data_IF_671709243001
#
_entry.id   IF_671709243001
#
_cell.length_a   1.000
_cell.length_b   1.000
_cell.length_c   1.000
_cell.angle_alpha   90.00
_cell.angle_beta   90.00
_cell.angle_gamma   90.00
#
_symmetry.space_group_name_H-M   'P 1'
#
loop_
_entity.id
_entity.type
_entity.pdbx_description
1 polymer ?
#
# COMPACT_ATOMS: atom_id res chain seq x y z
N UNK A 1 -4.37 21.96 -8.27
CA UNK A 1 -4.11 21.54 -9.62
C UNK A 1 -4.69 22.27 -10.19
N UNK A 2 -4.04 23.41 -10.95
CA UNK A 2 -4.68 24.35 -12.04
C UNK A 2 -4.71 23.29 -13.74
N UNK A 3 -4.33 22.16 -13.99
CA UNK A 3 -4.38 22.07 -15.58
C UNK A 3 -5.21 20.85 -15.47
N UNK A 4 -5.86 20.32 -14.35
CA UNK A 4 -6.81 19.33 -14.10
C UNK A 4 -6.54 17.91 -15.35
N UNK A 5 -5.25 17.47 -14.91
CA UNK A 5 -4.47 16.40 -15.39
C UNK A 5 -4.23 15.39 -14.28
N UNK A 6 -4.39 14.22 -14.40
CA UNK A 6 -4.20 12.96 -13.99
C UNK A 6 -2.61 12.32 -13.46
N UNK A 7 -2.31 11.69 -12.98
CA UNK A 7 -0.92 11.18 -12.82
C UNK A 7 -0.95 9.46 -12.75
N UNK A 8 0.44 8.83 -12.44
CA UNK A 8 0.53 7.46 -11.81
C UNK A 8 0.97 7.55 -10.95
N UNK A 9 1.08 6.52 -10.47
CA UNK A 9 1.21 6.00 -8.54
C UNK A 9 2.24 7.28 -7.61
N UNK A 10 3.25 7.91 -7.89
CA UNK A 10 4.07 8.77 -7.85
C UNK A 10 3.49 10.10 -7.54
N UNK A 11 2.44 10.26 -8.60
CA UNK A 11 2.32 12.09 -8.49
C UNK A 11 1.01 11.69 -7.54
N UNK A 12 0.00 10.78 -8.00
CA UNK A 12 -1.13 10.28 -6.87
C UNK A 12 -0.78 10.42 -5.75
N UNK A 13 -0.37 9.34 -4.99
CA UNK A 13 0.05 9.35 -3.70
C UNK A 13 0.75 10.46 -3.40
N UNK A 14 1.37 11.28 -3.90
CA UNK A 14 2.66 12.39 -3.85
C UNK A 14 1.79 13.79 -3.45
N UNK A 15 0.71 13.45 -4.22
CA UNK A 15 -0.41 15.10 -3.79
C UNK A 15 -1.13 14.74 -2.61
N UNK A 16 -1.63 12.89 -2.43
CA UNK A 16 -2.47 12.80 -1.17
C UNK A 16 -2.00 13.09 0.16
N UNK A 17 -0.52 12.45 -0.08
CA UNK A 17 0.47 12.33 1.36
C UNK A 17 0.18 13.94 1.93
N UNK A 18 0.75 14.87 0.74
CA UNK A 18 1.00 16.26 0.90
C UNK A 18 -0.39 16.15 1.76
N UNK A 19 -1.53 16.59 1.24
CA UNK A 19 -2.88 16.79 1.89
C UNK A 19 -2.68 16.03 3.08
N UNK A 20 -2.67 14.95 3.29
CA UNK A 20 -2.88 14.19 4.90
C UNK A 20 -1.58 14.51 5.86
N UNK A 21 -0.82 15.51 5.31
CA UNK A 21 0.33 15.79 6.48
C UNK A 21 -0.46 17.15 6.54
N UNK A 22 -0.67 17.97 5.60
CA UNK A 22 -1.43 19.41 6.07
C UNK A 22 -2.73 18.93 7.18
N UNK A 23 -3.57 18.35 6.83
CA UNK A 23 -4.67 17.50 8.05
C UNK A 23 -3.91 17.41 9.11
N UNK A 24 -2.46 17.11 9.40
CA UNK A 24 -2.18 16.85 10.53
C UNK A 24 -2.21 15.24 10.69
N UNK A 25 -2.46 14.73 9.58
CA UNK A 25 -2.01 13.18 10.26
C UNK A 25 -0.76 12.84 9.78
N UNK A 26 -0.39 11.63 10.81
CA UNK A 26 1.48 11.30 10.85
C UNK A 26 1.50 10.10 9.74
N UNK A 27 1.78 10.36 7.78
CA UNK A 27 1.78 9.89 7.07
C UNK A 27 3.51 9.77 6.27
N UNK A 28 3.96 8.30 5.59
CA UNK A 28 4.73 8.08 5.42
C UNK A 28 4.77 7.29 3.99
N UNK A 29 5.70 7.77 2.72
CA UNK A 29 5.54 6.60 1.56
C UNK A 29 6.45 5.53 2.14
N UNK A 30 5.75 4.99 1.45
CA UNK A 30 6.46 3.17 1.20
C UNK A 30 6.33 2.69 -0.35
N UNK A 31 7.32 1.95 -0.63
CA UNK A 31 7.32 1.78 -1.55
C UNK A 31 7.01 -0.33 -1.80
N UNK A 32 6.51 -0.41 -2.74
CA UNK A 32 5.87 -1.48 -3.25
C UNK A 32 6.36 -1.84 -4.53
N UNK A 33 6.73 -3.70 -4.54
CA UNK A 33 6.68 -4.42 -5.72
C UNK A 33 5.37 -4.93 -6.55
N UNK A 34 5.22 -4.74 -8.03
CA UNK A 34 3.78 -5.02 -8.58
C UNK A 34 3.94 -6.79 -9.03
N UNK A 35 3.52 -7.65 -8.58
CA UNK A 35 3.27 -8.59 -8.78
C UNK A 35 1.91 -9.51 -9.16
N UNK A 36 1.50 -8.48 -9.96
CA UNK A 36 -0.12 -9.11 -10.83
C UNK A 36 0.12 -9.99 -12.17
N UNK A 37 1.58 -10.72 -12.22
CA UNK A 37 1.32 -11.83 -13.15
C UNK A 37 2.36 -12.89 -12.48
N UNK A 38 2.34 -13.24 -11.32
CA UNK A 38 3.14 -13.87 -10.71
C UNK A 38 4.81 -13.97 -11.39
N UNK A 39 5.49 -13.09 -11.74
CA UNK A 39 6.41 -12.66 -12.40
C UNK A 39 8.10 -13.67 -11.56
N UNK A 40 8.63 -14.06 -12.79
CA UNK A 40 9.61 -15.61 -12.27
C UNK A 40 10.40 -14.73 -11.26
N UNK A 41 10.69 -13.42 -11.37
CA UNK A 41 11.56 -12.88 -10.31
C UNK A 41 11.01 -11.80 -9.24
N UNK A 42 11.89 -11.24 -8.53
CA UNK A 42 11.17 -10.33 -7.35
C UNK A 42 11.18 -8.93 -8.89
N UNK A 43 10.10 -8.26 -8.66
CA UNK A 43 10.46 -7.04 -9.90
C UNK A 43 10.84 -5.87 -9.28
N UNK A 44 11.13 -4.96 -9.92
CA UNK A 44 11.44 -3.33 -8.98
C UNK A 44 10.48 -2.65 -8.21
N UNK A 45 10.96 -2.31 -7.05
CA UNK A 45 10.06 -1.17 -6.57
C UNK A 45 9.59 0.13 -7.69
N UNK A 46 8.70 -0.32 -8.25
CA UNK A 46 7.89 0.87 -8.83
C UNK A 46 6.56 0.86 -8.09
N UNK A 47 6.21 0.29 -7.46
CA UNK A 47 4.89 1.18 -7.05
C UNK A 47 4.83 2.34 -5.85
N UNK A 48 4.40 2.97 -5.48
CA UNK A 48 4.40 4.28 -4.31
C UNK A 48 2.70 4.35 -3.52
N UNK A 49 2.85 3.93 -2.37
CA UNK A 49 1.69 4.08 -1.45
C UNK A 49 2.17 4.61 -0.29
N UNK A 50 0.87 4.71 0.47
CA UNK A 50 0.74 5.38 1.97
C UNK A 50 0.50 5.00 3.26
N UNK A 51 1.96 4.91 4.34
CA UNK A 51 1.48 4.59 5.43
C UNK A 51 0.91 5.44 6.19
N UNK A 52 -0.31 5.57 7.12
CA UNK A 52 -1.13 6.55 7.93
C UNK A 52 -0.89 5.76 9.37
N UNK A 53 -0.54 6.70 10.58
CA UNK A 53 -0.64 6.42 11.91
C UNK A 53 -1.73 7.29 12.20
N UNK A 54 -2.64 6.78 13.07
CA UNK A 54 -3.95 6.75 13.43
C UNK A 54 -4.29 6.37 15.10
N UNK A 55 -4.17 6.98 15.91
CA UNK A 55 -5.02 6.22 17.17
C UNK A 55 -3.87 4.96 17.37
N UNK A 56 -2.58 5.14 16.90
CA UNK A 56 -1.97 3.95 17.14
C UNK A 56 -1.98 2.53 16.29
N UNK A 57 -3.29 2.71 15.41
CA UNK A 57 -3.14 1.81 14.48
C UNK A 57 -1.92 2.37 12.98
N UNK A 58 -1.72 1.08 12.14
CA UNK A 58 -1.02 1.62 11.19
C UNK A 58 -2.35 1.29 10.25
N UNK A 59 -2.25 2.45 9.15
CA UNK A 59 -3.23 1.97 7.87
C UNK A 59 -2.42 1.94 6.55
N UNK A 60 -2.89 1.56 5.46
CA UNK A 60 -2.39 1.55 3.80
C UNK A 60 -3.35 2.44 3.63
N UNK A 61 -3.30 3.88 2.91
CA UNK A 61 -3.53 4.53 1.61
C UNK A 61 -3.33 4.28 0.63
N UNK A 62 -3.77 4.03 -0.43
CA UNK A 62 -3.47 4.27 -2.13
C UNK A 62 -4.46 4.14 -3.34
N UNK A 63 -4.10 5.44 -3.56
CA UNK A 63 -5.30 6.44 -4.66
C UNK A 63 -4.39 6.18 -5.71
N UNK A 64 -2.99 5.68 -6.09
CA UNK A 64 -2.34 5.44 -7.05
C UNK A 64 -2.03 4.36 -8.38
N UNK A 65 -2.79 3.59 -7.58
CA UNK A 65 -2.34 1.88 -8.18
C UNK A 65 -2.88 1.97 -9.43
N UNK A 66 -3.99 2.63 -10.09
CA UNK A 66 -4.75 2.79 -10.94
C UNK A 66 -6.51 1.73 -11.08
N UNK A 67 -6.28 0.53 -11.85
CA UNK A 67 -7.71 0.04 -12.10
C UNK A 67 -8.17 -0.57 -11.07
N UNK A 68 -7.42 -1.36 -9.88
CA UNK A 68 -7.66 -1.55 -8.65
C UNK A 68 -7.16 -1.42 -7.67
N UNK A 69 -7.47 0.43 -7.57
CA UNK A 69 -6.82 0.88 -6.33
C UNK A 69 -7.64 1.01 -5.36
N UNK A 70 -6.76 0.92 -3.81
CA UNK A 70 -7.78 0.96 -2.61
C UNK A 70 -9.30 1.98 -3.11
N UNK A 71 -10.43 1.99 -2.64
CA UNK A 71 -10.87 3.17 -2.75
C UNK A 71 -11.16 3.11 -0.95
N UNK A 72 -10.81 2.74 0.00
CA UNK A 72 -10.60 3.03 1.57
C UNK A 72 -9.74 2.50 1.80
N UNK A 73 -9.00 3.34 3.42
CA UNK A 73 -7.67 3.05 3.77
C UNK A 73 -8.05 1.50 4.81
N UNK A 74 -6.96 0.83 4.48
CA UNK A 74 -7.01 -0.54 5.18
C UNK A 74 -6.19 -0.94 6.33
N UNK A 75 -6.35 -1.33 7.80
CA UNK A 75 -5.47 -1.61 8.45
C UNK A 75 -4.54 -2.27 7.97
N UNK A 76 -3.30 -2.21 8.31
CA UNK A 76 -1.80 -3.15 8.71
C UNK A 76 -1.68 -4.05 9.38
N UNK A 77 -3.21 -4.89 9.27
CA UNK A 77 -3.09 -5.85 10.66
C UNK A 77 -2.94 -7.54 9.46
N UNK A 78 -2.21 -8.11 9.65
CA UNK A 78 -2.14 -9.47 8.63
C UNK A 78 -3.61 -10.52 8.78
N UNK A 79 -3.89 -11.36 8.17
CA UNK A 79 -5.49 -11.94 7.80
C UNK A 79 -6.54 -11.07 8.17
N UNK A 80 -6.33 -10.15 8.18
CA UNK A 80 -8.14 -9.45 8.28
C UNK A 80 -8.31 -9.16 7.56
N UNK A 81 -9.64 -9.89 6.80
CA UNK A 81 -10.84 -9.65 5.97
C UNK A 81 -11.07 -7.98 6.06
N UNK A 82 -10.55 -6.75 4.82
CA UNK A 82 -11.10 -5.89 5.05
C UNK A 82 -12.45 -5.49 3.50
N UNK A 83 -13.76 -4.85 4.59
CA UNK A 83 -14.26 -4.51 3.12
C UNK A 83 -14.04 -3.45 2.59
N UNK A 84 -13.96 -3.17 1.43
CA UNK A 84 -14.16 -1.36 0.64
C UNK A 84 -15.28 -1.19 -0.47
N UNK A 85 -15.34 -0.03 -0.65
CA UNK A 85 -16.79 0.08 -1.72
C UNK A 85 -16.75 -0.49 -2.83
N UNK A 86 -14.99 -1.14 -3.20
CA UNK A 86 -15.22 -1.81 -4.14
C UNK A 86 -14.55 -3.43 -4.38
N UNK A 87 -14.72 -3.97 -3.14
CA UNK A 87 -14.05 -5.46 -2.62
C UNK A 87 -13.68 -5.16 -1.56
N UNK A 88 -13.63 -6.78 -1.46
CA UNK A 88 -12.73 -7.32 -0.26
C UNK A 88 -11.07 -7.02 -0.25
N UNK A 89 -10.28 -6.98 0.74
CA UNK A 89 -8.97 -6.88 0.69
C UNK A 89 -8.65 -7.34 2.02
N UNK A 90 -7.33 -8.09 2.04
CA UNK A 90 -6.57 -9.23 2.93
C UNK A 90 -5.22 -8.68 2.57
N UNK A 91 -4.40 -8.22 4.04
CA UNK A 91 -2.73 -8.51 4.25
C UNK A 91 -2.36 -9.84 4.55
N UNK A 92 -1.84 -10.44 3.32
CA UNK A 92 -0.88 -11.80 3.64
C UNK A 92 0.55 -11.27 4.32
N UNK A 93 0.65 -11.71 5.81
CA UNK A 93 2.16 -12.03 5.75
C UNK A 93 2.64 -13.04 5.60
N UNK A 94 3.81 -12.90 4.72
CA UNK A 94 4.84 -14.10 4.51
C UNK A 94 6.67 -13.26 4.83
N UNK A 95 7.00 -14.51 5.62
CA UNK A 95 8.27 -14.45 6.56
C UNK A 95 9.24 -14.93 5.04
N UNK A 96 9.84 -14.36 4.83
CA UNK A 96 10.81 -14.66 3.76
C UNK A 96 12.13 -14.80 4.83
N UNK A 97 12.80 -16.00 4.96
CA UNK A 97 14.37 -15.99 5.60
C UNK A 97 15.54 -14.71 4.99
N UNK A 98 15.20 -13.88 6.16
CA UNK A 98 16.35 -12.61 6.09
C UNK A 98 16.11 -11.84 6.68
N UNK A 99 14.83 -11.41 7.11
CA UNK A 99 14.63 -10.36 7.95
C UNK A 99 13.73 -8.86 7.11
N UNK A 100 13.24 -9.58 6.58
CA UNK A 100 11.79 -8.79 5.44
C UNK A 100 10.80 -9.26 5.45
N UNK A 101 10.24 -9.00 6.42
CA UNK A 101 7.92 -9.26 6.52
C UNK A 101 7.20 -8.92 4.99
N UNK A 102 6.79 -9.76 4.77
CA UNK A 102 6.12 -9.07 3.34
C UNK A 102 4.98 -9.48 3.17
N UNK A 103 4.24 -8.14 2.94
CA UNK A 103 3.08 -7.56 2.62
C UNK A 103 2.08 -7.95 1.63
N UNK A 104 1.23 -8.91 1.31
CA UNK A 104 0.42 -8.97 0.21
C UNK A 104 -0.66 -8.47 0.46
N UNK A 105 -1.54 -7.86 -0.35
CA UNK A 105 -2.47 -7.31 -0.80
C UNK A 105 -3.29 -7.98 -1.74
N UNK A 106 -4.00 -8.90 -1.35
CA UNK A 106 -4.95 -9.65 -2.06
C UNK A 106 -6.37 -9.13 -1.99
N UNK A 107 -7.26 -8.73 -3.46
CA UNK A 107 -8.63 -9.34 -3.79
C UNK A 107 -9.12 -10.69 -4.36
N UNK A 108 -9.65 -11.06 -3.38
CA UNK A 108 -9.90 -12.62 -3.54
C UNK A 108 -8.87 -13.64 -4.28
N UNK A 109 -8.93 -14.34 -5.22
CA UNK A 109 -8.00 -14.51 -5.22
C UNK A 109 -6.37 -14.54 -6.31
N UNK A 110 -6.37 -13.23 -6.29
CA UNK A 110 -5.15 -12.66 -6.73
C UNK A 110 -4.31 -11.59 -5.84
N UNK A 111 -3.15 -11.86 -5.81
CA UNK A 111 -2.42 -11.26 -5.01
C UNK A 111 -1.56 -9.93 -6.23
N UNK A 112 -1.97 -8.32 -5.79
CA UNK A 112 -1.74 -7.03 -6.27
C UNK A 112 -0.33 -6.59 -6.01
N UNK A 113 -0.30 -6.38 -4.96
CA UNK A 113 1.04 -5.79 -4.04
C UNK A 113 1.50 -6.47 -3.15
N UNK A 114 2.97 -6.45 -3.32
CA UNK A 114 4.21 -6.89 -2.30
C UNK A 114 4.94 -5.45 -1.64
N UNK A 115 4.60 -5.40 -0.16
CA UNK A 115 5.55 -4.23 -0.02
C UNK A 115 6.47 -5.28 1.09
N UNK A 116 7.19 -4.63 0.84
CA UNK A 116 8.90 -4.91 1.75
C UNK A 116 9.03 -4.50 2.66
N UNK A 117 8.51 -4.52 4.00
CA UNK A 117 9.23 -4.10 5.52
C UNK A 117 10.67 -4.44 5.39
N UNK A 118 11.51 -3.86 6.15
CA UNK A 118 12.92 -3.98 6.14
C UNK A 118 12.94 -3.62 8.11
N UNK A 119 13.44 -4.65 8.64
CA UNK A 119 13.38 -4.77 10.09
C UNK A 119 14.09 -3.58 11.12
N UNK A 120 14.43 -2.84 10.20
CA UNK A 120 15.07 -1.64 11.07
C UNK A 120 14.07 0.05 10.88
N UNK A 121 13.11 -0.46 10.12
CA UNK A 121 11.76 0.69 10.44
C UNK A 121 10.25 -0.23 10.61
N UNK A 122 10.64 -0.44 11.28
CA UNK A 122 9.61 -1.42 11.89
C UNK A 122 7.68 -0.77 11.21
N UNK A 123 7.27 -1.47 10.18
CA UNK A 123 6.25 -0.74 10.11
C UNK A 123 4.88 -2.06 10.39
N UNK A 124 5.36 -2.77 11.85
CA UNK A 124 4.77 -3.26 13.07
C UNK A 124 5.22 -2.32 14.30
#
# INVERSE_FOLDING_TARGET
MIARRGGYCFEQNGVFERVLRELGFNVRSLLGRVVLSNPPALPPRTHRLLLVELEEEKWIADVGFGGQTLTAPIRLVPDLVQTTPHGEYRLLQEVMIGCCSLIIISTGSRCTVLISASSNKAIM
#
